data_IF_689823722678
#
_entry.id   IF_689823722678
#
_cell.length_a   1.000
_cell.length_b   1.000
_cell.length_c   1.000
_cell.angle_alpha   90.00
_cell.angle_beta   90.00
_cell.angle_gamma   90.00
#
_symmetry.space_group_name_H-M   'P 1'
#
loop_
_entity.id
_entity.type
_entity.pdbx_description
1 polymer ?
#
# COMPACT_ATOMS: atom_id res chain seq x y z
N UNK A 1 -14.41 14.27 -21.06
CA UNK A 1 -13.98 13.97 -19.62
C UNK A 1 -12.32 13.99 -19.56
N UNK A 2 -11.94 13.01 -19.52
CA UNK A 2 -10.99 12.08 -19.57
C UNK A 2 -9.65 13.53 -19.46
N UNK A 3 -9.99 13.79 -20.94
CA UNK A 3 -8.92 14.56 -22.03
C UNK A 3 -8.80 15.96 -21.21
N UNK A 4 -10.23 16.40 -20.21
CA UNK A 4 -9.81 17.86 -20.06
C UNK A 4 -9.28 17.73 -18.29
N UNK A 5 -9.69 16.22 -17.42
CA UNK A 5 -9.56 16.45 -16.33
C UNK A 5 -8.05 15.96 -16.05
N UNK A 6 -7.24 14.90 -16.67
CA UNK A 6 -6.09 14.38 -16.49
C UNK A 6 -5.08 15.93 -16.42
N UNK A 7 -4.93 16.53 -17.43
CA UNK A 7 -4.31 17.79 -17.27
C UNK A 7 -3.93 18.27 -15.89
N UNK A 8 -5.21 18.58 -15.26
CA UNK A 8 -5.56 19.37 -14.23
C UNK A 8 -4.97 18.58 -13.03
N UNK A 9 -5.29 17.43 -12.77
CA UNK A 9 -4.85 16.61 -12.07
C UNK A 9 -3.40 16.51 -11.63
N UNK A 10 -2.66 16.02 -12.99
CA UNK A 10 -1.30 15.80 -13.13
C UNK A 10 -0.50 17.05 -12.79
N UNK A 11 -1.22 18.43 -12.73
CA UNK A 11 -0.44 19.62 -12.44
C UNK A 11 -0.78 19.72 -11.15
N UNK A 12 -1.54 19.11 -10.34
CA UNK A 12 -2.31 19.44 -8.56
C UNK A 12 -0.96 18.74 -8.16
N UNK A 13 -0.99 17.14 -9.02
CA UNK A 13 -0.12 15.90 -8.16
C UNK A 13 1.29 16.28 -8.79
N UNK A 14 1.75 17.08 -9.72
CA UNK A 14 3.15 17.58 -9.39
C UNK A 14 4.08 18.58 -8.12
N UNK A 15 2.82 19.06 -7.77
CA UNK A 15 2.76 20.31 -6.30
C UNK A 15 2.74 18.86 -5.43
N UNK A 16 2.15 18.17 -5.09
CA UNK A 16 1.43 17.64 -3.89
C UNK A 16 2.63 16.49 -4.00
N UNK A 17 2.36 15.50 -4.79
CA UNK A 17 3.54 14.43 -4.76
C UNK A 17 5.11 14.78 -4.57
N UNK A 18 5.57 15.70 -5.60
CA UNK A 18 6.69 15.62 -6.10
C UNK A 18 7.55 16.80 -4.79
N UNK A 19 7.02 17.17 -4.23
CA UNK A 19 7.15 18.39 -3.35
C UNK A 19 6.82 18.00 -1.81
N UNK A 20 5.44 18.09 -1.56
CA UNK A 20 4.99 18.20 -0.23
C UNK A 20 4.80 16.61 0.51
N UNK A 21 4.50 15.76 -0.37
CA UNK A 21 4.00 14.11 -0.05
C UNK A 21 6.06 13.95 0.26
N UNK A 22 7.23 13.88 -0.50
CA UNK A 22 8.28 13.39 -0.29
C UNK A 22 8.70 14.43 0.82
N UNK A 23 8.32 15.28 1.00
CA UNK A 23 8.95 15.93 2.31
C UNK A 23 8.49 15.17 3.59
N UNK A 24 7.19 15.19 3.48
CA UNK A 24 6.39 14.70 4.70
C UNK A 24 6.85 13.41 5.00
N UNK A 25 6.88 12.58 4.19
CA UNK A 25 7.35 11.18 4.46
C UNK A 25 8.43 11.30 5.06
N UNK A 26 9.47 11.78 4.20
CA UNK A 26 10.58 12.17 4.79
C UNK A 26 10.92 12.38 6.13
N UNK A 27 9.95 13.45 6.39
CA UNK A 27 10.34 14.28 7.60
C UNK A 27 10.13 13.71 9.05
N UNK A 28 8.57 12.79 8.80
CA UNK A 28 7.94 11.93 9.70
C UNK A 28 8.78 10.58 9.82
N UNK A 29 9.28 10.38 8.63
CA UNK A 29 10.17 8.72 8.82
C UNK A 29 11.51 8.91 9.97
N UNK A 30 12.08 10.40 9.34
CA UNK A 30 13.10 10.66 10.27
C UNK A 30 13.06 11.02 11.69
N UNK A 31 11.65 11.80 11.41
CA UNK A 31 11.49 12.10 12.84
C UNK A 31 11.66 10.84 13.82
N UNK A 32 10.56 10.01 13.66
CA UNK A 32 10.04 8.89 14.47
C UNK A 32 11.43 8.19 14.51
N UNK A 33 12.10 7.66 13.21
CA UNK A 33 13.10 7.21 13.68
C UNK A 33 14.30 7.50 14.93
N UNK A 34 14.56 9.22 14.62
CA UNK A 34 15.58 9.47 15.60
C UNK A 34 14.84 9.49 16.71
N UNK A 35 13.78 9.55 16.99
CA UNK A 35 13.06 10.05 18.22
C UNK A 35 12.60 8.62 19.10
N UNK A 36 12.52 7.64 18.46
CA UNK A 36 12.23 6.14 18.80
C UNK A 36 13.49 4.98 18.81
N UNK A 37 14.62 6.11 18.92
CA UNK A 37 16.10 5.99 18.69
C UNK A 37 16.63 4.38 17.62
N UNK A 38 15.89 4.29 16.13
CA UNK A 38 15.69 3.78 14.88
C UNK A 38 14.86 2.42 15.68
N UNK A 39 13.50 2.11 16.10
CA UNK A 39 12.86 0.95 16.25
C UNK A 39 12.60 0.20 15.64
N UNK A 40 12.78 0.61 14.17
CA UNK A 40 12.79 -0.42 13.08
C UNK A 40 13.64 -1.00 12.77
N UNK A 41 15.18 -0.81 13.85
CA UNK A 41 16.44 -1.42 13.84
C UNK A 41 16.42 -2.92 15.13
N UNK A 42 16.02 -1.77 15.77
CA UNK A 42 15.97 -2.57 17.48
C UNK A 42 14.71 -3.42 18.39
N UNK A 43 13.95 -2.77 17.46
CA UNK A 43 12.57 -3.75 17.61
C UNK A 43 12.01 -4.81 16.57
N UNK A 44 13.05 -5.04 15.38
CA UNK A 44 12.96 -5.90 14.51
C UNK A 44 12.92 -7.16 14.71
N UNK A 45 13.34 -7.85 15.79
CA UNK A 45 13.86 -8.99 16.09
C UNK A 45 12.37 -9.70 16.95
N UNK A 46 12.09 -8.40 17.30
CA UNK A 46 11.01 -8.82 18.47
C UNK A 46 9.19 -8.68 17.27
N UNK A 47 9.79 -7.75 16.40
CA UNK A 47 8.06 -7.92 15.77
C UNK A 47 8.22 -9.17 15.00
N UNK A 48 9.29 -9.72 13.95
CA UNK A 48 9.69 -10.73 13.39
C UNK A 48 9.18 -11.90 14.49
N UNK A 49 9.20 -11.96 15.82
CA UNK A 49 8.74 -13.09 16.67
C UNK A 49 7.56 -13.08 16.62
N UNK A 50 6.77 -11.63 16.92
CA UNK A 50 5.51 -11.83 17.37
C UNK A 50 4.77 -12.03 15.93
N UNK A 51 5.21 -11.93 14.67
CA UNK A 51 4.38 -12.37 13.67
C UNK A 51 5.04 -14.15 13.39
N UNK A 52 5.93 -14.53 13.03
CA UNK A 52 6.63 -15.80 12.83
C UNK A 52 6.62 -16.84 14.17
N UNK A 53 7.15 -16.51 15.02
CA UNK A 53 6.95 -17.09 16.10
C UNK A 53 5.91 -17.70 17.01
N UNK A 54 4.34 -16.95 16.67
CA UNK A 54 3.45 -17.39 17.53
C UNK A 54 2.72 -17.95 15.89
N UNK A 55 3.10 -18.15 14.78
CA UNK A 55 2.13 -18.62 13.60
C UNK A 55 1.16 -20.22 14.30
N UNK A 56 0.13 -19.69 14.37
CA UNK A 56 -1.05 -19.88 14.95
C UNK A 56 -2.37 -19.71 13.59
N UNK A 57 -2.07 -20.76 11.97
CA UNK A 57 -2.59 -20.74 11.63
C UNK A 57 -4.14 -20.62 11.27
N UNK A 58 -4.36 -20.69 12.74
CA UNK A 58 -6.19 -20.94 13.30
C UNK A 58 -6.30 -19.60 13.47
N UNK A 59 -6.54 -18.44 13.61
CA UNK A 59 -7.61 -17.15 14.33
C UNK A 59 -8.24 -17.76 15.15
N UNK A 60 -8.10 -17.48 16.23
CA UNK A 60 -9.42 -17.82 17.47
C UNK A 60 -10.46 -16.74 17.31
N UNK A 61 -11.85 -17.33 16.85
CA UNK A 61 -12.71 -16.57 17.16
C UNK A 61 -12.69 -15.58 18.50
N UNK A 62 -12.61 -13.68 18.18
CA UNK A 62 -12.75 -12.75 19.11
C UNK A 62 -14.17 -12.51 19.44
N UNK A 63 -14.36 -12.37 20.26
CA UNK A 63 -16.16 -12.01 21.15
C UNK A 63 -15.59 -10.36 20.32
N UNK A 64 -14.84 -9.62 20.64
CA UNK A 64 -14.69 -8.33 19.30
C UNK A 64 -13.54 -7.97 18.96
N UNK A 65 -13.62 -7.27 17.97
CA UNK A 65 -12.40 -6.76 17.21
C UNK A 65 -11.23 -7.77 16.39
N UNK A 66 -10.39 -8.18 15.96
CA UNK A 66 -9.07 -8.77 15.37
C UNK A 66 -8.43 -9.25 16.56
N UNK A 67 -7.75 -10.47 15.82
CA UNK A 67 -6.65 -11.26 16.58
C UNK A 67 -5.06 -10.15 16.06
N UNK A 68 -4.23 -10.33 16.73
CA UNK A 68 -2.74 -9.48 16.19
C UNK A 68 -2.86 -9.84 14.65
N UNK A 69 -2.85 -11.45 14.51
CA UNK A 69 -2.38 -11.74 13.12
C UNK A 69 -3.58 -11.49 12.21
N UNK A 70 -4.92 -11.54 12.54
CA UNK A 70 -5.97 -11.38 11.79
C UNK A 70 -5.74 -9.54 11.36
N UNK A 71 -5.57 -8.86 12.19
CA UNK A 71 -5.30 -7.46 11.72
C UNK A 71 -4.34 -7.11 10.79
N UNK A 72 -3.07 -7.73 11.40
CA UNK A 72 -1.66 -7.56 10.56
C UNK A 72 -2.37 -8.46 8.95
N UNK A 73 -2.41 -9.01 8.81
CA UNK A 73 -3.47 -10.09 7.68
C UNK A 73 -4.07 -9.08 6.73
N UNK A 74 -5.32 -8.22 7.35
CA UNK A 74 -5.97 -7.22 6.90
C UNK A 74 -5.10 -5.78 6.47
N UNK A 75 -4.27 -6.00 7.40
CA UNK A 75 -3.15 -4.34 6.97
C UNK A 75 -2.16 -5.16 5.87
N UNK A 76 -2.10 -6.13 5.41
CA UNK A 76 -0.83 -7.15 4.18
C UNK A 76 -1.85 -6.80 3.32
N UNK A 77 -3.25 -7.05 3.37
CA UNK A 77 -4.07 -7.29 2.56
C UNK A 77 -4.06 -5.93 1.39
N UNK A 78 -4.18 -5.05 2.42
CA UNK A 78 -4.40 -3.79 2.21
C UNK A 78 -3.17 -2.99 0.95
N UNK A 79 -1.85 -2.90 1.83
CA UNK A 79 -0.90 -2.97 1.13
C UNK A 79 -0.25 -3.95 0.02
N UNK A 80 -0.31 -4.93 0.24
CA UNK A 80 0.29 -6.29 -0.69
C UNK A 80 -0.91 -5.54 -1.84
N UNK A 81 -1.18 -5.01 -2.92
CA UNK A 81 -1.99 -4.60 -3.90
C UNK A 81 -0.99 -4.54 -4.85
N UNK A 82 -1.89 -3.54 -6.38
CA UNK A 82 -1.35 -3.35 -7.26
C UNK A 82 -0.12 -2.39 -7.05
N UNK A 83 -0.19 -1.80 -6.11
CA UNK A 83 1.13 -1.05 -5.93
C UNK A 83 2.53 -2.02 -5.84
N UNK A 84 2.44 -3.57 -5.20
CA UNK A 84 3.89 -3.46 -5.39
C UNK A 84 4.09 -4.58 -6.76
N UNK A 85 3.36 -4.52 -7.89
CA UNK A 85 3.20 -4.91 -9.25
C UNK A 85 3.18 -3.93 -10.29
N UNK A 86 2.00 -3.51 -10.46
CA UNK A 86 1.67 -2.29 -11.40
C UNK A 86 2.49 -1.12 -10.99
N UNK A 87 2.34 -0.84 -9.47
CA UNK A 87 3.11 0.40 -9.08
C UNK A 87 4.17 0.64 -9.39
N UNK A 88 5.19 -0.64 -8.81
CA UNK A 88 6.76 -0.63 -9.02
C UNK A 88 6.94 -0.68 -10.62
N UNK A 89 6.35 -1.23 -11.40
CA UNK A 89 6.25 -1.05 -12.58
C UNK A 89 6.11 0.35 -13.35
N UNK A 90 5.41 0.71 -13.01
CA UNK A 90 4.95 2.18 -13.36
C UNK A 90 6.54 3.24 -13.00
N UNK A 91 6.99 2.67 -11.47
CA UNK A 91 8.28 3.69 -10.95
C UNK A 91 9.21 3.33 -11.80
N UNK A 92 9.60 1.91 -12.08
CA UNK A 92 10.92 1.55 -13.19
C UNK A 92 10.46 2.13 -14.69
N UNK A 93 9.17 1.90 -14.92
CA UNK A 93 9.03 2.70 -16.16
C UNK A 93 9.57 4.28 -16.26
N UNK A 94 9.07 4.99 -15.76
CA UNK A 94 9.09 6.65 -15.13
C UNK A 94 10.34 7.22 -14.77
N UNK A 95 10.41 6.56 -13.56
CA UNK A 95 11.76 6.63 -12.90
C UNK A 95 13.16 5.59 -13.15
N UNK A 96 13.12 4.81 -13.75
CA UNK A 96 14.20 4.43 -14.28
C UNK A 96 14.45 3.08 -12.86
N UNK A 97 15.41 2.19 -12.66
CA UNK A 97 15.62 0.98 -11.80
C UNK A 97 15.97 1.50 -10.54
N UNK A 98 16.37 2.72 -10.72
CA UNK A 98 16.71 3.77 -9.57
C UNK A 98 15.89 4.51 -8.39
N UNK A 99 14.81 3.81 -8.92
CA UNK A 99 13.65 4.11 -8.23
C UNK A 99 13.21 3.01 -7.31
N UNK A 100 13.46 2.30 -7.30
CA UNK A 100 13.35 1.03 -6.52
C UNK A 100 14.30 1.16 -4.92
N UNK A 101 15.45 1.93 -5.22
CA UNK A 101 16.31 2.25 -3.92
C UNK A 101 15.55 3.39 -3.23
N UNK A 102 15.01 4.75 -4.19
CA UNK A 102 14.15 5.30 -3.40
C UNK A 102 12.62 4.92 -2.35
N UNK A 103 11.90 3.97 -3.27
CA UNK A 103 11.23 2.83 -2.41
C UNK A 103 11.61 2.27 -1.23
N UNK A 104 13.04 1.55 -1.25
CA UNK A 104 13.34 1.45 -0.07
C UNK A 104 13.71 2.46 1.05
N UNK A 105 14.05 3.08 0.43
CA UNK A 105 14.33 4.81 1.58
C UNK A 105 13.58 4.78 2.27
N UNK A 106 12.37 5.01 1.44
CA UNK A 106 11.21 5.40 2.21
C UNK A 106 10.46 4.23 3.04
N UNK A 107 10.44 3.18 2.37
CA UNK A 107 9.75 2.04 3.48
C UNK A 107 10.79 1.94 4.47
N UNK A 108 11.81 1.48 4.49
CA UNK A 108 12.79 2.37 6.12
C UNK A 108 12.46 2.55 7.01
N UNK A 109 12.42 4.01 6.30
CA UNK A 109 12.07 5.38 6.95
C UNK A 109 10.39 5.29 7.59
N UNK A 110 9.51 4.84 6.85
CA UNK A 110 8.06 4.38 6.77
C UNK A 110 7.68 2.98 7.53
N UNK A 111 9.18 2.66 7.83
CA UNK A 111 8.65 1.30 9.10
C UNK A 111 8.63 2.00 10.57
N UNK A 112 9.15 3.03 10.72
CA UNK A 112 9.06 4.12 12.31
C UNK A 112 7.96 4.83 12.06
N UNK A 113 7.51 5.08 10.91
CA UNK A 113 6.39 5.83 10.81
C UNK A 113 4.93 4.87 11.01
N UNK A 114 5.15 3.88 10.45
CA UNK A 114 3.64 3.15 11.22
C UNK A 114 3.90 2.20 11.89
N UNK A 115 5.08 2.34 12.64
CA UNK A 115 4.88 1.73 13.92
C UNK A 115 4.04 2.72 14.80
N UNK A 116 4.23 3.91 14.80
CA UNK A 116 3.54 5.21 15.31
C UNK A 116 2.09 5.28 15.48
N UNK A 117 1.56 5.01 14.14
CA UNK A 117 0.77 4.82 13.33
C UNK A 117 -0.25 4.09 14.33
N UNK A 118 0.68 2.87 14.31
CA UNK A 118 -0.48 1.26 14.67
C UNK A 118 -0.20 1.49 16.30
N UNK A 119 0.68 2.17 17.03
CA UNK A 119 0.85 2.18 18.53
C UNK A 119 -0.20 3.28 19.11
N UNK A 120 0.02 4.52 18.32
CA UNK A 120 -1.85 5.28 18.33
C UNK A 120 -2.79 5.26 18.13
N UNK A 121 -2.75 4.42 16.77
CA UNK A 121 -4.25 3.73 17.23
C UNK A 121 -4.82 3.16 17.60
N UNK A 122 -3.83 1.83 18.39
CA UNK A 122 -4.52 1.06 19.71
C UNK A 122 -4.28 1.95 21.21
N UNK A 123 -3.71 2.94 21.31
CA UNK A 123 -3.32 4.33 22.21
C UNK A 123 -5.08 4.80 22.27
N UNK A 124 -5.59 5.32 21.23
CA UNK A 124 -6.68 5.83 21.17
C UNK A 124 -8.04 5.43 20.43
N UNK A 125 -8.22 3.81 20.25
CA UNK A 125 -8.97 3.17 19.99
C UNK A 125 -10.45 3.18 21.21
N UNK A 126 -11.57 2.85 20.44
CA UNK A 126 -12.38 3.07 21.73
C UNK A 126 -13.27 1.75 21.29
N UNK A 127 -14.01 1.05 22.24
CA UNK A 127 -15.05 -0.02 21.73
C UNK A 127 -16.77 1.12 21.93
N UNK A 128 -17.78 0.75 21.07
CA UNK A 128 -19.24 1.35 21.07
C UNK A 128 -19.87 0.20 22.64
N UNK A 129 -21.07 1.26 22.59
CA UNK A 129 -21.79 0.00 22.90
C UNK A 129 -22.65 -1.45 22.22
N UNK A 130 -22.48 -1.41 21.17
CA UNK A 130 -22.59 -2.51 20.50
C UNK A 130 -21.47 -3.76 20.34
N UNK A 131 -20.34 -3.38 21.28
CA UNK A 131 -18.79 -3.94 20.88
C UNK A 131 -17.80 -4.21 19.71
N UNK A 132 -18.28 -3.04 19.07
CA UNK A 132 -17.50 -2.75 17.87
C UNK A 132 -16.05 -1.92 18.16
N UNK A 133 -15.04 -2.24 18.15
CA UNK A 133 -13.84 -1.75 18.12
C UNK A 133 -13.35 -0.09 16.50
N UNK A 134 -13.18 0.62 17.42
CA UNK A 134 -13.40 2.06 16.59
C UNK A 134 -12.46 2.95 17.12
N UNK A 135 -11.33 2.87 15.82
CA UNK A 135 -10.37 3.66 15.80
C UNK A 135 -9.57 3.71 14.56
N UNK A 136 -8.29 4.53 14.73
CA UNK A 136 -7.37 4.74 13.36
C UNK A 136 -7.42 6.22 13.57
N UNK A 137 -6.94 6.93 12.41
CA UNK A 137 -6.03 8.64 12.38
C UNK A 137 -7.39 9.93 13.05
N UNK A 138 -8.64 9.43 12.69
CA UNK A 138 -9.67 10.96 13.46
C UNK A 138 -9.42 10.59 15.01
N UNK A 139 -9.60 9.42 15.69
CA UNK A 139 -9.62 9.00 16.84
C UNK A 139 -8.23 9.96 17.28
N UNK A 140 -7.22 9.60 16.63
CA UNK A 140 -5.69 9.92 17.69
C UNK A 140 -5.52 11.59 16.83
N UNK A 141 -6.33 11.64 16.03
CA UNK A 141 -6.10 13.85 15.26
C UNK A 141 -6.74 14.28 16.34
N UNK A 142 -8.22 13.44 16.82
CA UNK A 142 -9.05 14.81 18.19
C UNK A 142 -8.32 14.31 19.35
N UNK A 143 -7.59 13.44 19.57
CA UNK A 143 -6.61 13.05 20.63
C UNK A 143 -5.76 14.54 20.68
N UNK A 144 -4.80 14.76 19.50
CA UNK A 144 -4.07 15.20 19.59
C UNK A 144 -4.32 16.88 19.51
N UNK A 145 -5.71 16.88 18.91
CA UNK A 145 -6.03 18.65 18.53
C UNK A 145 -7.38 18.73 19.11
N UNK A 146 -7.82 19.38 20.26
CA UNK A 146 -8.99 18.97 20.50
C UNK A 146 -10.07 20.41 20.12
N UNK A 147 -11.08 20.53 19.97
CA UNK A 147 -12.08 21.41 19.81
C UNK A 147 -12.44 21.66 18.28
N UNK A 148 -12.74 22.79 17.63
CA UNK A 148 -12.97 22.84 16.01
C UNK A 148 -11.89 22.45 15.39
N UNK A 149 -11.01 22.50 15.59
CA UNK A 149 -10.10 22.22 14.41
C UNK A 149 -9.32 21.12 14.60
N UNK A 150 -9.65 20.08 15.70
CA UNK A 150 -9.21 18.69 16.10
C UNK A 150 -10.26 17.99 14.80
N UNK A 151 -11.85 18.17 15.47
CA UNK A 151 -12.70 17.98 14.14
C UNK A 151 -12.60 18.39 12.64
N UNK A 152 -12.19 19.33 12.49
CA UNK A 152 -11.99 19.60 11.49
C UNK A 152 -11.02 19.02 10.59
N UNK A 153 -10.09 18.38 10.70
CA UNK A 153 -9.07 18.16 10.70
C UNK A 153 -8.62 16.54 10.57
N UNK A 154 -9.72 16.02 11.59
CA UNK A 154 -10.26 14.53 11.39
C UNK A 154 -11.38 14.39 10.30
N UNK A 155 -12.50 15.49 10.41
CA UNK A 155 -13.38 15.27 9.04
C UNK A 155 -12.89 15.60 7.39
N UNK A 156 -11.72 16.25 7.05
CA UNK A 156 -10.82 16.44 6.43
C UNK A 156 -10.03 15.16 6.25
N UNK A 157 -9.51 14.35 7.25
CA UNK A 157 -8.71 12.91 6.71
C UNK A 157 -9.73 12.21 5.90
N UNK A 158 -10.77 12.13 7.19
CA UNK A 158 -11.99 10.85 6.93
C UNK A 158 -12.40 11.24 5.62
N UNK A 159 -13.00 12.50 5.04
CA UNK A 159 -12.67 12.47 3.58
C UNK A 159 -12.05 12.61 2.68
N UNK A 160 -10.72 12.56 2.88
CA UNK A 160 -10.25 12.17 2.24
C UNK A 160 -9.42 10.75 1.95
N UNK A 161 -9.83 10.19 3.08
CA UNK A 161 -9.36 8.54 2.50
C UNK A 161 -10.61 7.87 2.27
N UNK A 162 -11.88 8.27 2.25
CA UNK A 162 -13.22 7.63 1.55
C UNK A 162 -12.74 7.70 0.07
N UNK A 163 -12.53 9.31 -0.27
CA UNK A 163 -12.15 9.38 -1.50
C UNK A 163 -10.98 8.66 -2.35
N UNK A 164 -9.96 9.10 -1.66
CA UNK A 164 -8.55 7.73 -1.99
C UNK A 164 -9.15 6.58 -2.34
N UNK A 165 -8.95 6.11 -0.94
CA UNK A 165 -9.03 4.37 -1.13
C UNK A 165 -10.38 3.85 -0.78
N UNK A 166 -11.85 4.22 -0.97
CA UNK A 166 -13.18 3.64 -0.50
C UNK A 166 -13.45 3.82 -2.14
N UNK A 167 -13.09 4.83 -3.05
CA UNK A 167 -13.51 4.79 -4.26
C UNK A 167 -12.48 5.15 -5.49
N UNK A 168 -11.29 6.02 -5.54
CA UNK A 168 -10.99 6.25 -6.12
C UNK A 168 -9.49 4.51 -6.12
N UNK A 169 -8.79 4.66 -4.84
CA UNK A 169 -8.04 3.56 -4.88
C UNK A 169 -8.72 2.38 -5.05
N UNK A 170 -9.83 2.04 -5.06
CA UNK A 170 -10.92 0.73 -5.43
C UNK A 170 -11.23 0.76 -6.55
N UNK A 171 -10.76 1.85 -7.59
CA UNK A 171 -11.29 1.97 -8.75
C UNK A 171 -9.75 1.51 -9.62
N UNK A 172 -8.47 1.83 -9.20
CA UNK A 172 -6.71 1.54 -9.39
C UNK A 172 -7.07 0.31 -9.31
N UNK A 173 -7.04 -0.98 -8.18
CA UNK A 173 -7.45 -1.97 -8.17
C UNK A 173 -8.15 -2.83 -9.09
N UNK A 174 -9.21 -2.64 -9.06
CA UNK A 174 -10.56 -2.81 -10.08
C UNK A 174 -9.77 -2.44 -11.53
N UNK A 175 -9.03 -1.51 -12.24
CA UNK A 175 -8.83 -1.74 -12.99
C UNK A 175 -7.71 -2.28 -13.53
N UNK A 176 -6.63 -2.01 -12.48
CA UNK A 176 -5.48 -3.23 -12.91
C UNK A 176 -5.80 -4.70 -12.74
N UNK A 177 -7.18 -4.94 -12.33
CA UNK A 177 -7.42 -6.26 -12.20
C UNK A 177 -7.86 -6.93 -13.58
N UNK A 178 -8.45 -5.66 -14.16
CA UNK A 178 -9.38 -5.98 -15.63
C UNK A 178 -8.49 -6.11 -16.69
N UNK A 179 -7.37 -4.91 -16.84
CA UNK A 179 -6.41 -4.75 -17.82
C UNK A 179 -5.66 -5.69 -17.79
N UNK A 180 -4.98 -7.04 -16.93
CA UNK A 180 -4.52 -7.76 -16.42
C UNK A 180 -4.74 -9.10 -17.07
N UNK A 181 -6.11 -9.23 -16.69
CA UNK A 181 -7.22 -10.01 -17.27
C UNK A 181 -7.20 -10.48 -18.59
N UNK A 182 -8.07 -9.16 -18.67
CA UNK A 182 -7.49 -8.76 -20.50
C UNK A 182 -7.04 -9.12 -22.03
N UNK A 183 -5.30 -9.06 -20.89
CA UNK A 183 -4.28 -9.12 -21.51
C UNK A 183 -4.18 -10.35 -21.55
N UNK A 184 -4.18 -11.10 -20.36
CA UNK A 184 -4.31 -13.31 -20.31
C UNK A 184 -4.96 -13.68 -21.09
N UNK A 185 -6.03 -13.80 -21.31
CA UNK A 185 -7.44 -14.35 -21.32
C UNK A 185 -8.45 -13.74 -22.38
N UNK A 186 -7.73 -12.50 -22.80
CA UNK A 186 -8.79 -11.93 -24.08
C UNK A 186 -10.44 -11.56 -23.21
N UNK A 187 -10.61 -11.48 -22.12
CA UNK A 187 -12.08 -11.27 -21.64
C UNK A 187 -12.11 -10.02 -21.61
N UNK A 188 -13.80 -8.92 -22.20
CA UNK A 188 -14.01 -7.71 -21.57
C UNK A 188 -13.43 -7.19 -20.28
N UNK A 189 -12.90 -6.05 -20.01
CA UNK A 189 -12.97 -5.60 -18.86
C UNK A 189 -13.92 -5.49 -18.01
N UNK A 190 -15.58 -5.62 -19.09
CA UNK A 190 -16.74 -4.78 -18.49
C UNK A 190 -17.52 -6.47 -17.40
N UNK A 191 -16.97 -7.18 -18.27
CA UNK A 191 -17.26 -8.95 -17.15
C UNK A 191 -16.30 -9.08 -16.36
N UNK A 192 -15.12 -9.20 -15.81
CA UNK A 192 -14.42 -8.76 -14.63
C UNK A 192 -14.81 -7.95 -13.87
N UNK A 193 -15.44 -6.85 -14.42
CA UNK A 193 -16.00 -5.69 -13.02
C UNK A 193 -17.43 -6.40 -12.65
N UNK A 194 -18.45 -6.86 -13.47
CA UNK A 194 -19.34 -7.70 -13.01
C UNK A 194 -19.17 -8.60 -12.01
N UNK A 195 -18.06 -9.81 -12.40
CA UNK A 195 -17.86 -10.80 -11.34
C UNK A 195 -16.95 -9.77 -10.12
N UNK A 196 -16.07 -8.59 -9.95
CA UNK A 196 -15.79 -8.17 -9.13
C UNK A 196 -16.90 -7.76 -8.38
N UNK A 197 -17.53 -6.69 -8.87
CA UNK A 197 -18.72 -6.41 -7.59
C UNK A 197 -19.77 -7.80 -7.42
N UNK A 198 -19.87 -8.76 -8.13
CA UNK A 198 -21.28 -9.72 -6.92
C UNK A 198 -19.72 -10.06 -6.02
N UNK A 199 -18.72 -10.48 -6.05
CA UNK A 199 -17.45 -11.18 -5.11
C UNK A 199 -17.81 -10.22 -3.88
N UNK A 200 -17.23 -9.02 -4.48
CA UNK A 200 -16.94 -7.76 -3.07
C UNK A 200 -17.97 -7.59 -2.42
N UNK A 201 -19.20 -7.39 -3.44
CA UNK A 201 -20.71 -7.34 -2.53
C UNK A 201 -20.74 -7.99 -1.70
N UNK A 202 -21.12 -9.44 -1.77
CA UNK A 202 -21.10 -11.06 -0.91
C UNK A 202 -20.60 -10.71 0.43
N UNK A 203 -18.89 -10.33 -0.26
CA UNK A 203 -18.24 -10.26 1.46
C UNK A 203 -18.66 -9.01 2.20
N UNK A 204 -18.78 -7.76 1.38
CA UNK A 204 -19.31 -6.80 2.14
C UNK A 204 -20.31 -6.69 2.74
N UNK A 205 -21.29 -7.42 2.60
CA UNK A 205 -22.39 -7.80 2.98
C UNK A 205 -21.88 -8.68 4.63
N UNK A 206 -21.30 -9.20 4.35
CA UNK A 206 -21.05 -9.65 5.65
C UNK A 206 -19.90 -9.40 6.72
N UNK A 207 -19.84 -8.02 6.86
CA UNK A 207 -19.27 -6.91 7.45
C UNK A 207 -17.89 -7.32 8.17
N UNK A 208 -17.02 -6.97 8.93
CA UNK A 208 -15.72 -7.25 9.07
C UNK A 208 -15.17 -8.57 9.44
N UNK A 209 -15.96 -9.41 9.80
CA UNK A 209 -15.71 -11.12 10.67
C UNK A 209 -15.37 -12.03 9.31
N UNK A 210 -15.96 -11.61 8.16
CA UNK A 210 -16.01 -12.14 6.83
C UNK A 210 -15.18 -11.74 6.22
N UNK A 211 -14.63 -10.11 6.32
CA UNK A 211 -13.04 -9.68 5.27
C UNK A 211 -12.18 -10.17 6.02
N UNK A 212 -11.98 -10.03 7.02
CA UNK A 212 -11.22 -10.80 8.17
C UNK A 212 -11.03 -12.28 8.15
N UNK A 213 -11.74 -12.71 7.85
CA UNK A 213 -11.61 -14.64 7.88
C UNK A 213 -11.37 -14.70 6.57
N UNK A 214 -11.34 -14.05 4.84
CA UNK A 214 -10.77 -14.24 3.94
C UNK A 214 -9.25 -13.65 4.04
N UNK A 215 -8.71 -12.56 4.11
CA UNK A 215 -7.77 -12.00 4.31
C UNK A 215 -7.37 -12.68 5.18
N UNK A 216 -7.12 -13.38 5.73
CA UNK A 216 -6.38 -14.04 6.81
C UNK A 216 -5.99 -15.30 6.12
N UNK A 217 -6.63 -15.93 5.31
CA UNK A 217 -6.61 -17.13 4.42
C UNK A 217 -5.80 -16.53 3.04
N UNK A 218 -6.27 -15.45 2.17
CA UNK A 218 -5.93 -15.46 1.06
C UNK A 218 -4.56 -14.89 1.22
N UNK A 219 -4.06 -13.79 1.83
CA UNK A 219 -2.89 -13.41 2.12
C UNK A 219 -1.88 -14.16 2.46
N UNK A 220 -1.67 -15.13 3.10
CA UNK A 220 -0.39 -16.14 3.32
C UNK A 220 -0.15 -17.09 1.77
N UNK A 221 -1.58 -17.41 0.96
CA UNK A 221 -1.72 -18.16 0.25
C UNK A 221 -0.98 -17.07 -1.10
N UNK A 222 -1.57 -16.16 -1.52
CA UNK A 222 -1.04 -14.96 -2.27
C UNK A 222 0.26 -14.54 -2.45
N UNK A 223 0.83 -14.79 -1.47
CA UNK A 223 2.11 -14.25 -1.03
C UNK A 223 3.30 -15.28 -1.42
N UNK A 224 2.91 -16.93 -0.87
CA UNK A 224 3.41 -17.94 -1.19
C UNK A 224 3.56 -17.92 -2.44
N UNK A 225 2.50 -17.63 -3.47
CA UNK A 225 2.25 -18.17 -4.87
C UNK A 225 3.56 -17.63 -5.53
N UNK A 226 3.37 -15.54 -5.17
CA UNK A 226 3.84 -15.11 -6.34
C UNK A 226 5.30 -15.14 -5.23
N UNK A 227 5.94 -15.23 -4.47
CA UNK A 227 7.41 -15.94 -3.92
C UNK A 227 8.12 -16.66 -4.52
N UNK A 228 6.96 -18.20 -4.55
CA UNK A 228 7.68 -19.11 -5.73
C UNK A 228 7.93 -18.92 -6.90
N UNK A 229 6.99 -18.12 -7.74
CA UNK A 229 7.27 -18.07 -8.69
C UNK A 229 8.08 -17.11 -9.22
N UNK A 230 7.79 -15.79 -8.58
CA UNK A 230 9.62 -14.77 -8.15
C UNK A 230 10.42 -15.41 -8.23
N UNK A 231 10.91 -16.40 -7.65
CA UNK A 231 12.23 -17.30 -7.33
C UNK A 231 12.03 -17.73 -8.14
N UNK A 232 11.43 -18.70 -8.74
CA UNK A 232 11.87 -19.82 -9.83
C UNK A 232 12.29 -18.75 -11.43
N UNK A 233 12.02 -17.34 -11.61
CA UNK A 233 12.52 -15.89 -12.77
C UNK A 233 13.81 -16.41 -12.57
N UNK A 234 13.52 -15.73 -10.61
CA UNK A 234 15.51 -15.44 -10.16
C UNK A 234 16.43 -16.08 -10.65
N UNK A 235 16.23 -17.62 -10.15
CA UNK A 235 16.96 -18.44 -10.20
C UNK A 235 17.37 -18.67 -11.93
N UNK A 236 16.45 -18.68 -12.90
CA UNK A 236 16.59 -18.79 -14.41
C UNK A 236 17.60 -17.69 -14.45
N UNK A 237 17.41 -16.43 -13.77
CA UNK A 237 18.06 -15.37 -14.14
C UNK A 237 19.36 -14.75 -13.36
N UNK A 238 19.80 -15.92 -12.80
CA UNK A 238 20.56 -15.49 -11.36
C UNK A 238 22.01 -14.73 -12.09
N UNK A 239 22.61 -15.08 -13.43
CA UNK A 239 23.76 -14.53 -13.94
C UNK A 239 23.44 -12.97 -13.99
N UNK A 240 22.06 -12.44 -13.86
CA UNK A 240 22.10 -10.92 -13.96
C UNK A 240 21.62 -10.68 -12.83
N UNK A 241 21.26 -11.14 -11.75
CA UNK A 241 20.97 -10.52 -10.81
C UNK A 241 22.37 -9.51 -9.78
N UNK A 242 23.79 -9.70 -10.08
CA UNK A 242 24.83 -8.52 -10.07
C UNK A 242 24.76 -7.08 -10.53
N UNK A 243 24.03 -7.70 -11.98
CA UNK A 243 23.70 -5.95 -12.81
C UNK A 243 22.52 -5.58 -12.65
N UNK A 244 21.50 -6.21 -11.94
CA UNK A 244 20.45 -6.02 -11.38
C UNK A 244 20.76 -5.07 -10.22
N UNK A 245 21.09 -5.16 -9.73
CA UNK A 245 21.30 -4.62 -7.87
C UNK A 245 22.50 -3.55 -8.36
N UNK A 246 23.67 -3.23 -9.76
CA UNK A 246 24.08 -2.36 -10.14
C UNK A 246 23.61 -1.14 -10.32
N UNK A 247 22.40 -1.64 -11.67
CA UNK A 247 21.26 -0.97 -11.64
C UNK A 247 21.00 0.04 -10.95
N UNK A 248 20.42 -0.69 -10.20
CA UNK A 248 19.68 -0.01 -9.07
C UNK A 248 19.92 1.62 -7.95
N UNK A 249 21.22 0.46 -7.95
CA UNK A 249 21.83 1.52 -6.89
C UNK A 249 22.36 2.71 -8.02
N UNK A 250 23.49 2.31 -8.78
CA UNK A 250 23.87 3.70 -10.35
C UNK A 250 22.56 4.16 -10.17
N UNK A 251 21.60 3.99 -11.25
CA UNK A 251 20.87 4.57 -11.60
C UNK A 251 19.90 5.48 -10.08
N UNK A 252 19.90 5.36 -9.05
CA UNK A 252 19.72 6.17 -7.51
C UNK A 252 20.15 7.57 -8.07
N UNK A 253 21.25 7.17 -7.83
CA UNK A 253 22.07 9.00 -8.00
C UNK A 253 22.22 8.88 -9.48
N UNK A 254 22.15 8.41 -10.18
CA UNK A 254 22.81 8.85 -11.95
C UNK A 254 22.02 8.61 -12.68
N UNK A 255 20.68 8.72 -12.61
CA UNK A 255 19.30 8.45 -13.57
C UNK A 255 19.28 9.01 -14.49
N UNK A 256 20.26 10.13 -15.24
CA UNK A 256 20.29 10.51 -16.11
C UNK A 256 20.40 9.78 -17.58
N UNK A 257 21.14 8.99 -17.76
CA UNK A 257 21.39 7.50 -18.28
C UNK A 257 20.13 6.95 -18.74
N UNK A 258 19.27 6.66 -17.97
CA UNK A 258 18.07 6.05 -18.81
C UNK A 258 16.51 6.98 -18.61
N UNK A 259 16.36 8.05 -18.21
CA UNK A 259 15.51 9.11 -18.08
C UNK A 259 15.64 9.90 -19.19
N UNK A 260 16.97 10.35 -19.09
CA UNK A 260 17.38 11.69 -19.80
C UNK A 260 16.95 13.24 -19.70
N UNK A 261 17.43 14.07 -20.08
CA UNK A 261 17.38 15.04 -19.56
C UNK A 261 18.67 15.56 -18.64
N UNK A 262 18.58 16.68 -17.74
CA UNK A 262 19.61 17.37 -16.66
C UNK A 262 19.66 16.16 -15.21
N UNK A 263 20.82 16.05 -14.87
CA UNK A 263 20.74 15.44 -13.55
C UNK A 263 19.83 15.35 -12.54
N UNK A 264 19.87 16.94 -11.97
CA UNK A 264 18.77 16.87 -11.02
C UNK A 264 17.31 16.91 -11.49
N UNK A 265 16.70 16.74 -12.54
CA UNK A 265 15.21 16.61 -12.86
C UNK A 265 14.96 15.12 -12.93
N UNK A 266 16.42 14.31 -13.82
CA UNK A 266 16.48 13.14 -13.56
C UNK A 266 16.45 12.20 -12.37
N UNK A 267 17.43 12.87 -10.80
CA UNK A 267 17.02 12.80 -9.78
C UNK A 267 15.81 13.02 -9.18
N UNK A 268 15.36 14.16 -9.57
CA UNK A 268 14.03 14.20 -9.05
C UNK A 268 12.54 13.40 -9.23
N UNK A 269 12.55 13.03 -10.48
CA UNK A 269 12.08 12.32 -10.75
C UNK A 269 12.01 10.82 -10.01
N UNK A 270 13.18 9.67 -9.79
CA UNK A 270 13.63 8.71 -9.38
C UNK A 270 13.07 8.96 -8.23
N UNK A 271 13.01 9.91 -7.32
CA UNK A 271 13.47 9.81 -5.89
C UNK A 271 11.49 9.94 -5.84
N UNK A 272 10.93 10.84 -6.75
CA UNK A 272 9.27 11.07 -6.63
C UNK A 272 8.50 10.07 -6.85
N UNK A 273 8.86 9.15 -8.06
CA UNK A 273 8.41 8.20 -8.10
C UNK A 273 8.44 6.98 -7.22
N UNK A 274 9.76 6.95 -6.61
CA UNK A 274 10.19 5.91 -5.56
C UNK A 274 9.33 6.07 -4.06
N UNK A 275 9.35 7.36 -4.05
CA UNK A 275 8.26 7.82 -2.82
C UNK A 275 6.71 7.54 -3.07
N UNK A 276 6.50 8.46 -4.15
CA UNK A 276 4.87 8.13 -4.79
C UNK A 276 4.52 6.65 -4.76
N UNK A 277 5.31 5.95 -5.27
CA UNK A 277 4.92 4.56 -5.39
C UNK A 277 5.30 3.28 -4.27
N UNK A 278 6.09 3.68 -3.60
CA UNK A 278 6.88 3.14 -2.32
C UNK A 278 5.13 3.65 -1.23
N UNK A 279 4.87 4.77 -1.34
CA UNK A 279 4.12 4.95 -0.08
C UNK A 279 2.79 4.18 -0.30
N UNK A 280 2.29 4.38 -2.06
CA UNK A 280 0.97 3.82 -2.42
C UNK A 280 0.90 2.16 -2.06
N UNK A 281 1.60 1.47 -1.83
CA UNK A 281 2.34 0.23 -1.69
C UNK A 281 2.64 -0.07 -0.35
N UNK A 282 3.22 0.19 0.68
CA UNK A 282 3.54 0.09 1.93
C UNK A 282 2.52 0.60 3.17
N UNK A 283 1.86 2.05 2.17
CA UNK A 283 0.88 2.83 3.28
C UNK A 283 1.38 3.42 4.65
N UNK A 284 1.86 3.13 4.66
CA UNK A 284 3.06 3.93 5.52
C UNK A 284 2.99 5.48 5.92
N UNK A 285 2.64 5.95 6.68
CA UNK A 285 2.04 7.50 6.63
C UNK A 285 0.98 7.51 5.99
N UNK A 286 0.42 7.14 5.21
CA UNK A 286 -0.79 7.81 5.17
C UNK A 286 -2.15 7.49 5.91
N UNK A 287 -1.60 7.21 7.03
CA UNK A 287 -3.03 7.20 7.90
C UNK A 287 -3.84 5.86 7.78
N UNK A 288 -3.92 4.75 6.77
CA UNK A 288 -4.92 3.78 6.07
C UNK A 288 -4.75 2.63 7.19
N UNK A 289 -3.45 1.92 7.33
CA UNK A 289 -3.50 0.83 8.09
C UNK A 289 -4.05 0.97 9.45
N UNK A 290 -3.76 2.13 10.33
CA UNK A 290 -3.96 1.93 11.57
C UNK A 290 -5.51 1.70 11.38
N UNK A 291 -6.24 1.74 11.01
CA UNK A 291 -7.89 1.26 11.37
C UNK A 291 -7.87 -0.51 11.45
N UNK A 292 -7.01 -1.18 10.81
CA UNK A 292 -6.72 -2.35 10.70
C UNK A 292 -6.15 -2.94 12.03
N UNK A 293 -5.10 -2.27 12.41
CA UNK A 293 -4.30 -2.58 13.49
C UNK A 293 -4.92 -1.83 14.95
N UNK A 294 -6.19 -0.54 14.93
CA UNK A 294 -7.03 -0.88 16.21
C UNK A 294 -7.65 -1.62 16.22
N UNK A 295 -8.18 -2.55 15.53
CA UNK A 295 -8.96 -3.66 15.73
C UNK A 295 -7.98 -4.68 16.56
N UNK A 296 -6.67 -4.71 16.61
CA UNK A 296 -6.27 -5.88 17.00
C UNK A 296 -6.36 -5.62 18.56
N UNK A 297 -6.54 -7.23 18.78
CA UNK A 297 -6.95 -7.55 20.36
C UNK A 297 -4.87 -7.90 21.26
N UNK A 298 -4.27 -6.82 21.23
CA UNK A 298 -3.28 -7.13 22.40
C UNK A 298 -3.36 -6.54 23.33
N UNK A 299 -2.12 -6.88 24.25
CA UNK A 299 -1.42 -6.42 25.62
C UNK A 299 -1.34 -5.24 25.74
N UNK A 300 -0.48 -4.68 24.98
CA UNK A 300 -0.17 -3.23 24.90
C UNK A 300 0.33 -2.28 23.29
N UNK A 301 0.05 -1.12 23.09
CA UNK A 301 -0.30 -0.79 21.85
C UNK A 301 1.62 -0.82 21.08
N UNK A 302 2.56 -1.17 22.02
CA UNK A 302 4.05 -1.30 21.62
C UNK A 302 4.13 -2.56 20.21
N UNK A 303 3.06 -3.77 21.26
CA UNK A 303 2.81 -4.91 20.38
C UNK A 303 2.67 -5.06 19.26
N UNK A 304 1.60 -3.97 18.82
CA UNK A 304 0.97 -3.74 17.50
C UNK A 304 1.52 -2.74 16.48
N UNK A 305 2.49 -2.10 17.37
CA UNK A 305 3.46 -1.33 16.35
C UNK A 305 4.57 -1.99 15.84
N UNK A 306 4.80 -3.02 16.62
CA UNK A 306 6.71 -3.78 16.06
C UNK A 306 5.61 -4.59 15.02
N UNK A 307 4.59 -5.54 14.93
CA UNK A 307 3.78 -5.96 14.28
C UNK A 307 4.02 -5.52 12.88
N UNK A 308 3.09 -4.11 12.91
CA UNK A 308 3.06 -3.48 11.74
C UNK A 308 4.43 -2.89 11.06
N UNK A 309 5.22 -2.93 12.07
CA UNK A 309 6.79 -2.82 10.84
C UNK A 309 7.54 -3.27 10.15
N UNK A 310 6.94 -4.64 10.81
CA UNK A 310 7.08 -6.24 9.75
C UNK A 310 5.96 -6.27 8.63
N UNK A 311 4.82 -5.60 8.43
CA UNK A 311 3.98 -5.49 7.36
C UNK A 311 4.68 -4.82 6.00
N UNK A 312 5.14 -3.42 6.53
CA UNK A 312 5.78 -2.83 5.53
C UNK A 312 7.33 -3.21 5.02
N UNK A 313 7.91 -4.31 6.12
CA UNK A 313 9.18 -4.93 5.99
C UNK A 313 8.72 -6.03 4.79
N UNK A 314 7.71 -6.92 4.98
CA UNK A 314 7.35 -7.78 4.12
C UNK A 314 6.57 -7.15 2.82
N UNK A 315 5.54 -6.35 2.63
CA UNK A 315 5.51 -5.57 1.61
C UNK A 315 6.66 -4.73 0.31
N UNK A 316 7.24 -4.47 0.86
CA UNK A 316 8.42 -3.70 0.18
C UNK A 316 9.76 -4.22 0.03
N UNK A 317 10.69 -4.58 1.08
CA UNK A 317 11.70 -5.51 1.26
C UNK A 317 11.65 -6.71 0.54
N UNK A 318 10.69 -7.47 0.64
CA UNK A 318 9.96 -8.87 0.04
C UNK A 318 9.40 -9.02 -1.00
N UNK A 319 7.96 -8.35 -1.22
CA UNK A 319 7.06 -8.57 -2.28
C UNK A 319 7.44 -7.48 -3.25
N UNK A 320 7.51 -6.52 -3.42
CA UNK A 320 7.76 -5.79 -4.28
C UNK A 320 9.47 -5.42 -4.68
N UNK A 321 10.41 -5.93 -4.10
CA UNK A 321 11.65 -6.16 -4.25
C UNK A 321 11.95 -7.44 -4.96
N UNK A 322 11.27 -7.93 -4.76
CA UNK A 322 10.89 -9.31 -5.50
C UNK A 322 10.50 -9.39 -6.99
N UNK A 323 9.65 -8.35 -7.18
CA UNK A 323 8.97 -8.20 -8.60
C UNK A 323 9.39 -7.01 -9.44
N UNK A 324 10.54 -5.62 -8.55
CA UNK A 324 11.36 -5.32 -9.20
C UNK A 324 12.41 -6.05 -10.22
N UNK A 325 13.43 -7.50 -9.12
CA UNK A 325 14.63 -8.08 -9.69
C UNK A 325 14.24 -8.50 -10.86
N UNK A 326 13.09 -9.20 -10.91
CA UNK A 326 12.31 -10.09 -11.64
C UNK A 326 11.82 -9.25 -12.91
N UNK A 327 11.67 -8.07 -12.74
CA UNK A 327 11.40 -7.10 -13.88
C UNK A 327 12.60 -6.47 -14.81
N UNK A 328 14.02 -6.55 -13.69
CA UNK A 328 14.92 -5.40 -14.26
C UNK A 328 15.90 -6.65 -14.96
N UNK A 329 16.23 -7.81 -14.33
CA UNK A 329 16.59 -9.26 -14.32
C UNK A 329 16.28 -9.53 -15.80
N UNK A 330 15.32 -9.15 -16.02
CA UNK A 330 14.80 -9.76 -17.44
C UNK A 330 14.67 -8.90 -18.61
N UNK A 331 13.80 -7.70 -18.23
CA UNK A 331 13.48 -6.66 -19.14
C UNK A 331 14.91 -5.74 -19.93
N UNK A 332 15.75 -5.24 -18.85
CA UNK A 332 16.86 -4.13 -18.68
C UNK A 332 17.99 -4.75 -18.94
N UNK A 333 18.47 -6.05 -18.52
CA UNK A 333 19.62 -6.60 -19.27
C UNK A 333 19.68 -7.05 -20.43
N UNK A 334 20.98 -7.70 -20.79
CA UNK A 334 21.56 -8.14 -22.25
C UNK A 334 20.43 -9.21 -22.59
N UNK A 335 19.88 -9.06 -24.00
CA UNK A 335 18.87 -10.04 -24.71
C UNK A 335 17.15 -8.91 -23.87
N UNK A 336 16.97 -8.05 -23.68
CA UNK A 336 15.93 -7.98 -22.87
C UNK A 336 14.79 -6.64 -23.54
N UNK A 337 13.82 -6.58 -24.06
CA UNK A 337 13.26 -5.86 -24.91
C UNK A 337 13.57 -4.36 -24.19
N UNK A 338 14.10 -3.98 -23.24
CA UNK A 338 14.39 -2.92 -22.72
C UNK A 338 15.48 -2.09 -22.09
N UNK A 339 16.26 -3.27 -22.75
CA UNK A 339 18.07 -2.99 -22.12
C UNK A 339 18.63 -2.18 -23.50
N UNK A 340 19.08 -1.07 -22.76
CA UNK A 340 19.88 0.10 -23.18
C UNK A 340 18.09 1.54 -23.66
N UNK A 341 17.08 1.21 -23.59
CA UNK A 341 15.96 2.09 -23.53
C UNK A 341 15.94 3.12 -22.61
N UNK A 342 15.73 4.58 -22.83
CA UNK A 342 15.41 5.57 -22.14
C UNK A 342 14.37 5.65 -21.83
N UNK A 343 13.63 6.06 -20.55
CA UNK A 343 12.20 6.29 -20.11
C UNK A 343 11.33 6.30 -20.85
N UNK A 344 11.40 7.15 -22.17
CA UNK A 344 10.29 7.91 -23.12
C UNK A 344 9.95 6.51 -23.68
N UNK A 345 11.54 5.82 -24.73
CA UNK A 345 11.50 4.64 -25.34
C UNK A 345 10.42 2.97 -25.00
N UNK A 346 10.74 3.31 -23.04
CA UNK A 346 10.30 2.07 -22.59
C UNK A 346 9.23 2.28 -22.58
N UNK A 347 8.37 3.46 -22.32
CA UNK A 347 6.90 3.58 -22.53
C UNK A 347 6.09 3.23 -23.55
N UNK A 348 7.20 3.82 -24.82
CA UNK A 348 6.64 3.15 -26.12
C UNK A 348 6.75 2.03 -26.78
N UNK A 349 7.64 0.80 -25.85
CA UNK A 349 7.33 -0.12 -25.91
C UNK A 349 6.25 -0.70 -25.16
N UNK A 350 6.49 -0.80 -23.72
CA UNK A 350 5.37 -1.86 -22.74
C UNK A 350 4.97 -0.18 -21.94
N UNK A 351 3.56 -1.44 -21.51
CA UNK A 351 2.62 0.04 -20.08
C UNK A 351 3.67 -1.07 -18.96
N UNK A 352 2.76 0.34 -17.87
CA UNK A 352 2.71 -0.26 -16.10
C UNK A 352 1.74 -1.58 -16.00
N UNK A 353 0.96 -1.37 -17.04
CA UNK A 353 0.00 -2.80 -16.52
C UNK A 353 0.56 -4.26 -17.07
N UNK A 354 1.49 -4.31 -18.26
CA UNK A 354 1.84 -5.28 -19.01
C UNK A 354 3.28 -5.49 -18.82
N UNK A 355 4.19 -5.00 -17.59
CA UNK A 355 5.28 -4.90 -17.89
C UNK A 355 5.85 -5.96 -16.87
N UNK A 356 5.02 -6.48 -15.97
CA UNK A 356 5.37 -7.72 -14.83
C UNK A 356 4.95 -9.04 -15.43
N UNK A 357 3.89 -8.83 -16.27
CA UNK A 357 3.25 -9.90 -17.35
C UNK A 357 4.84 -10.48 -18.25
N UNK A 358 5.34 -9.59 -18.84
CA UNK A 358 6.18 -9.54 -20.14
C UNK A 358 7.77 -10.16 -19.22
N UNK A 359 7.94 -9.60 -17.98
CA UNK A 359 9.05 -10.21 -17.36
C UNK A 359 8.58 -11.55 -16.67
N UNK A 360 7.51 -11.79 -16.69
CA UNK A 360 7.32 -13.62 -16.13
C UNK A 360 7.67 -14.02 -17.57
N UNK A 361 7.01 -13.45 -18.39
CA UNK A 361 6.72 -14.38 -19.65
C UNK A 361 8.23 -15.11 -19.94
N UNK A 362 9.30 -14.19 -20.30
CA UNK A 362 10.64 -14.38 -20.55
C UNK A 362 11.15 -15.86 -20.12
N UNK A 363 10.56 -16.12 -18.70
CA UNK A 363 10.96 -17.20 -18.51
C UNK A 363 9.70 -18.69 -18.42
N UNK A 364 8.77 -18.00 -18.17
CA UNK A 364 7.29 -19.32 -18.33
C UNK A 364 6.99 -19.31 -19.69
N UNK A 365 7.31 -18.14 -20.74
CA UNK A 365 6.26 -18.00 -21.70
C UNK A 365 5.34 -17.13 -21.77
N UNK A 366 5.24 -16.38 -22.64
CA UNK A 366 4.37 -15.41 -23.66
C UNK A 366 2.86 -15.52 -22.45
N UNK A 367 2.27 -16.47 -22.99
CA UNK A 367 0.90 -16.49 -22.55
C UNK A 367 0.74 -16.63 -20.74
N UNK A 368 1.64 -17.98 -20.58
CA UNK A 368 2.13 -18.34 -19.05
C UNK A 368 2.24 -17.55 -17.97
N UNK A 369 3.61 -16.48 -18.05
CA UNK A 369 3.56 -15.61 -17.56
C UNK A 369 2.91 -14.23 -17.52
N UNK A 370 1.50 -14.42 -18.80
CA UNK A 370 0.76 -13.02 -18.39
C UNK A 370 -0.45 -13.58 -17.28
N UNK A 371 -0.89 -15.33 -17.78
CA UNK A 371 -1.42 -15.76 -17.03
C UNK A 371 -1.50 -15.60 -15.35
N UNK A 372 0.23 -16.30 -15.19
CA UNK A 372 0.57 -16.13 -13.49
C UNK A 372 0.35 -14.92 -13.10
N UNK A 373 0.97 -13.59 -13.86
CA UNK A 373 1.07 -12.33 -13.18
C UNK A 373 -0.72 -11.95 -13.00
N UNK A 374 -1.82 -12.61 -14.02
CA UNK A 374 -3.24 -11.92 -14.06
C UNK A 374 -3.31 -12.24 -12.50
N UNK A 375 -3.31 -14.22 -12.10
CA UNK A 375 -3.98 -14.70 -11.43
C UNK A 375 -3.31 -13.76 -9.98
N UNK A 376 -2.09 -13.77 -9.87
CA UNK A 376 -1.47 -13.11 -8.56
C UNK A 376 -2.05 -11.74 -8.49
N UNK A 377 -1.93 -10.95 -9.38
CA UNK A 377 -2.53 -9.69 -9.56
C UNK A 377 -3.79 -9.78 -8.58
N UNK A 378 -4.76 -10.57 -9.16
CA UNK A 378 -6.16 -10.41 -8.79
C UNK A 378 -6.05 -10.78 -7.60
N UNK A 379 -5.62 -11.67 -6.81
CA UNK A 379 -5.74 -11.69 -5.63
C UNK A 379 -5.04 -11.04 -4.22
N UNK A 380 -3.70 -10.59 -4.92
CA UNK A 380 -3.37 -8.77 -4.33
C UNK A 380 -4.51 -7.76 -4.65
N UNK A 381 -4.52 -7.39 -5.69
CA UNK A 381 -5.62 -6.14 -5.92
C UNK A 381 -7.01 -6.38 -5.09
N UNK A 382 -7.53 -7.95 -5.67
CA UNK A 382 -9.16 -8.51 -4.55
C UNK A 382 -8.92 -7.76 -3.11
N UNK A 383 -7.48 -8.33 -2.50
CA UNK A 383 -7.13 -8.20 -1.31
C UNK A 383 -7.69 -7.13 -0.87
N UNK A 384 -6.95 -5.47 -1.35
CA UNK A 384 -6.40 -4.89 -1.40
C UNK A 384 -7.75 -3.82 -1.12
N UNK A 385 -8.88 -4.42 -2.24
CA UNK A 385 -10.16 -3.98 -2.30
C UNK A 385 -10.72 -4.39 -1.04
N UNK A 386 -10.73 -5.12 -0.43
CA UNK A 386 -11.54 -5.73 0.95
C UNK A 386 -10.84 -4.69 1.65
N UNK A 387 -9.85 -4.52 2.07
CA UNK A 387 -9.18 -4.06 2.98
C UNK A 387 -9.20 -2.16 2.76
N UNK A 388 -8.93 -1.70 2.06
CA UNK A 388 -9.74 -0.07 2.06
C UNK A 388 -11.20 -0.01 2.10
N UNK A 389 -11.83 -0.64 1.66
CA UNK A 389 -13.32 -0.39 1.79
C UNK A 389 -14.11 -0.62 3.25
N UNK A 390 -12.84 -1.21 3.83
CA UNK A 390 -13.21 -1.40 5.44
C UNK A 390 -12.82 0.07 5.87
N UNK A 391 -11.63 0.47 5.46
CA UNK A 391 -11.40 1.45 6.14
C UNK A 391 -12.16 2.98 5.49
N UNK A 392 -12.63 3.22 4.44
CA UNK A 392 -13.92 3.98 4.20
C UNK A 392 -15.03 3.52 4.58
N UNK A 393 -15.39 2.67 5.53
CA UNK A 393 -16.40 2.02 5.86
C UNK A 393 -16.28 2.78 7.34
N UNK A 394 -15.28 2.42 8.05
CA UNK A 394 -15.29 3.24 9.02
C UNK A 394 -15.16 4.85 9.02
N UNK A 395 -14.37 5.60 8.42
CA UNK A 395 -14.69 6.69 8.62
C UNK A 395 -16.19 7.32 8.13
N UNK A 396 -16.67 6.43 7.02
CA UNK A 396 -17.91 6.66 6.02
C UNK A 396 -18.91 6.33 8.01
N UNK A 397 -18.90 6.04 8.38
CA UNK A 397 -19.09 5.77 10.23
C UNK A 397 -18.98 6.40 10.58
N UNK A 398 -18.13 7.56 11.08
CA UNK A 398 -17.59 8.54 11.53
C UNK A 398 -18.19 9.70 11.31
N UNK A 399 -18.12 9.84 9.82
CA UNK A 399 -18.88 11.42 9.59
C UNK A 399 -20.24 11.48 9.99
N UNK A 400 -21.05 10.17 9.34
CA UNK A 400 -22.51 10.30 8.99
C UNK A 400 -23.05 9.27 9.92
N UNK A 401 -22.68 8.53 10.86
CA UNK A 401 -22.97 7.05 11.20
C UNK A 401 -23.41 6.32 10.39
N UNK A 402 -23.87 4.57 11.74
CA UNK A 402 -23.57 3.37 10.89
C UNK A 402 -24.20 2.74 9.85
N UNK A 403 -25.43 3.58 9.57
CA UNK A 403 -26.42 3.68 8.72
C UNK A 403 -25.89 3.84 7.68
N UNK A 404 -24.97 5.22 6.95
CA UNK A 404 -24.56 5.42 6.06
C UNK A 404 -23.76 4.82 5.39
N UNK A 405 -23.35 3.62 6.34
CA UNK A 405 -22.25 2.45 5.77
C UNK A 405 -22.91 1.61 4.99
N UNK A 406 -24.29 1.48 4.84
CA UNK A 406 -24.87 0.79 3.58
C UNK A 406 -24.89 1.46 2.28
N UNK A 407 -24.70 2.88 2.31
CA UNK A 407 -24.79 3.53 0.96
C UNK A 407 -23.55 3.87 0.49
N UNK A 408 -22.61 4.35 1.38
CA UNK A 408 -21.34 4.25 0.98
C UNK A 408 -20.81 2.65 0.29
N UNK A 409 -21.06 1.41 0.86
CA UNK A 409 -20.98 -0.14 -0.19
C UNK A 409 -21.08 0.03 -1.40
N UNK A 410 -22.75 0.47 -1.24
CA UNK A 410 -23.61 0.55 -2.67
C UNK A 410 -22.37 1.56 -3.87
N UNK A 411 -21.84 2.34 -3.23
CA UNK A 411 -21.12 3.73 -4.18
C UNK A 411 -19.94 2.91 -3.93
N UNK A 412 -19.33 2.15 -3.65
CA UNK A 412 -17.89 2.17 -3.26
C UNK A 412 -18.00 0.57 -4.62
N UNK A 413 -19.38 -0.42 -4.60
CA UNK A 413 -19.11 -1.09 -5.53
C UNK A 413 -19.57 -0.79 -7.23
N UNK A 414 -20.08 0.57 -7.10
CA UNK A 414 -20.16 0.90 -8.54
C UNK A 414 -18.69 1.78 -8.82
N UNK A 415 -18.39 2.70 -8.06
CA UNK A 415 -17.17 2.74 -8.43
C UNK A 415 -16.13 1.46 -8.92
N UNK A 416 -15.94 0.08 -8.17
CA UNK A 416 -15.27 -0.46 -8.60
C UNK A 416 -15.55 -1.08 -9.87
N UNK A 417 -16.81 -1.40 -10.21
CA UNK A 417 -17.16 -1.43 -11.64
C UNK A 417 -16.91 -0.66 -12.60
N UNK A 418 -16.98 0.43 -12.05
CA UNK A 418 -16.28 2.02 -13.20
C UNK A 418 -14.68 1.70 -13.64
N UNK A 419 -13.98 1.50 -12.48
CA UNK A 419 -12.54 1.35 -12.56
C UNK A 419 -12.31 0.25 -13.37
N UNK A 420 -12.91 -0.96 -14.06
CA UNK A 420 -12.81 -1.52 -15.27
C UNK A 420 -13.17 -0.97 -16.41
N UNK A 421 -13.69 0.21 -16.29
CA UNK A 421 -14.16 0.80 -17.86
C UNK A 421 -13.55 2.19 -17.97
N UNK A 422 -12.23 2.85 -16.92
CA UNK A 422 -11.96 4.31 -16.78
C UNK A 422 -10.46 3.67 -17.61
N UNK A 423 -9.50 4.50 -17.71
CA UNK A 423 -8.16 4.88 -18.26
C UNK A 423 -7.46 4.61 -17.05
N UNK A 424 -6.33 3.80 -17.38
CA UNK A 424 -5.58 3.97 -16.62
C UNK A 424 -4.99 5.19 -16.02
N UNK A 425 -4.89 5.72 -16.75
CA UNK A 425 -3.60 6.94 -16.32
C UNK A 425 -4.19 8.14 -14.99
N UNK A 426 -6.02 8.48 -16.06
CA UNK A 426 -6.78 9.05 -14.86
C UNK A 426 -7.40 8.69 -13.39
N UNK A 427 -7.27 7.39 -13.64
CA UNK A 427 -7.91 6.73 -12.08
C UNK A 427 -6.75 6.43 -10.76
N UNK A 428 -5.15 6.39 -11.63
CA UNK A 428 -4.02 6.71 -10.60
C UNK A 428 -3.70 8.23 -10.73
N UNK A 429 -3.73 8.88 -11.28
CA UNK A 429 -3.55 10.15 -10.80
C UNK A 429 -4.79 10.54 -10.11
N UNK A 430 -6.21 10.07 -10.12
CA UNK A 430 -7.04 10.86 -8.87
C UNK A 430 -6.77 10.25 -7.73
N UNK A 431 -6.44 8.62 -7.65
CA UNK A 431 -6.28 8.27 -6.50
C UNK A 431 -4.44 8.71 -5.99
N UNK A 432 -3.45 9.17 -6.61
CA UNK A 432 -2.23 9.42 -5.98
C UNK A 432 -2.88 11.28 -5.55
N UNK A 433 -3.86 12.05 -5.70
CA UNK A 433 -4.20 12.99 -5.74
C UNK A 433 -4.65 13.15 -4.17
N UNK A 434 -5.59 12.70 -3.88
CA UNK A 434 -6.67 12.07 -2.60
C UNK A 434 -5.86 11.32 -1.24
N UNK A 435 -4.81 10.45 -2.20
CA UNK A 435 -3.64 10.27 -0.73
C UNK A 435 -2.50 11.12 -0.30
N UNK A 436 -2.36 11.82 -1.24
CA UNK A 436 -2.06 13.06 -0.88
C UNK A 436 -1.86 13.94 0.22
N UNK A 437 -3.58 14.11 -0.29
CA UNK A 437 -4.25 15.19 1.25
C UNK A 437 -4.52 14.51 2.08
N UNK A 438 -4.72 12.58 2.13
CA UNK A 438 -5.56 12.50 3.48
C UNK A 438 -3.68 12.30 4.43
N UNK A 439 -2.60 12.10 3.85
CA UNK A 439 -1.41 12.09 4.57
C UNK A 439 -1.16 13.43 5.34
N UNK A 440 -1.25 14.69 4.89
CA UNK A 440 -0.98 16.45 5.39
C UNK A 440 -1.44 15.91 6.45
N UNK A 441 -3.08 16.06 7.07
CA UNK A 441 -3.81 15.45 8.16
C UNK A 441 -3.10 14.43 9.37
N UNK A 442 -2.76 13.53 8.37
CA UNK A 442 -2.32 12.46 9.16
C UNK A 442 -0.55 12.96 10.12
N UNK A 443 0.28 13.08 9.46
CA UNK A 443 1.82 13.95 9.38
C UNK A 443 1.31 14.61 10.73
N UNK A 444 0.64 16.05 10.58
CA UNK A 444 0.18 16.60 11.54
C UNK A 444 -0.20 16.31 12.88
N UNK A 445 -0.98 15.10 12.94
CA UNK A 445 -1.16 14.60 13.87
C UNK A 445 -0.19 13.79 14.95
N UNK A 446 0.59 12.82 13.74
CA UNK A 446 1.81 12.13 14.13
C UNK A 446 3.01 12.72 14.95
N UNK A 447 3.23 14.66 14.57
CA UNK A 447 4.34 14.77 14.92
C UNK A 447 3.82 15.65 16.44
N UNK A 448 2.30 15.93 16.79
CA UNK A 448 1.33 16.04 17.65
C UNK A 448 1.97 15.36 18.73
N UNK A 449 1.54 14.18 18.57
CA UNK A 449 1.51 12.56 19.35
C UNK A 449 2.79 11.81 19.76
N UNK A 450 3.93 12.49 19.56
CA UNK A 450 5.60 12.14 19.89
C UNK A 450 5.63 11.25 20.61
N UNK A 451 5.20 12.08 22.15
CA UNK A 451 5.39 11.87 23.51
C UNK A 451 4.48 10.50 23.81
N UNK A 452 3.61 10.50 23.34
CA UNK A 452 3.01 8.93 23.06
C UNK A 452 3.58 8.04 23.12
N UNK A 453 4.36 8.11 21.55
CA UNK A 453 4.74 7.15 20.77
C UNK A 453 6.03 7.05 21.85
N UNK A 454 6.88 7.78 21.95
CA UNK A 454 7.64 7.41 23.20
C UNK A 454 8.13 7.30 24.05
N UNK A 455 6.53 6.99 24.48
CA UNK A 455 6.11 6.48 26.01
C UNK A 455 6.37 5.08 25.62
N UNK A 456 6.50 4.67 24.57
CA UNK A 456 5.51 3.24 24.66
C UNK A 456 6.71 2.53 24.25
N UNK A 457 7.73 3.26 23.13
CA UNK A 457 9.19 2.37 22.90
C UNK A 457 10.40 2.09 24.28
N UNK A 458 9.94 3.28 25.11
CA UNK A 458 10.75 2.86 26.28
C UNK A 458 10.82 2.12 27.41
N UNK A 459 9.34 1.26 27.10
CA UNK A 459 9.08 0.76 28.11
C UNK A 459 8.46 0.83 29.66
N UNK A 460 7.42 1.70 29.81
CA UNK A 460 6.87 1.30 30.83
C UNK A 460 5.76 0.64 30.55
N UNK A 461 5.80 -0.73 31.35
CA UNK A 461 4.74 -1.72 31.37
C UNK A 461 3.54 -0.55 32.53
N UNK A 462 2.72 0.02 32.13
CA UNK A 462 1.30 0.41 32.37
C UNK A 462 0.72 -1.33 32.21
N UNK A 463 1.07 -1.99 33.42
CA UNK A 463 -0.03 -3.54 33.20
C UNK A 463 -1.52 -2.95 32.85
N UNK A 464 -2.09 -4.02 32.23
CA UNK A 464 -3.02 -3.51 32.37
C UNK A 464 -4.40 -3.22 32.35
N UNK A 465 -4.52 -2.57 31.51
CA UNK A 465 -5.40 -1.41 30.77
C UNK A 465 -6.68 -2.14 30.72
N UNK A 466 -6.50 -3.51 30.55
CA UNK A 466 -7.88 -4.73 30.13
C UNK A 466 -8.13 -5.49 30.78
N UNK A 467 -8.31 -5.84 31.82
CA UNK A 467 -9.55 -6.24 32.64
C UNK A 467 -10.41 -5.98 32.51
#
# INVERSE_FOLDING_TARGET
>A
MTEALLPIVQKINGYLSDYILVALLIAVGLWYSIKTRFVQVRHFKEGWNSVFGSLSLRGGKQESGMSSFQALATAIAAQVGTGNIVGASGAILTGGPGAIFWMWVIAFLGMATIYAEATLAQETRTVDKDGNVLGGPVYYITTAFKGGFGKFLAGFFATAIILALGFMGCMVQSNSIGETFSNAFNVPTWIIGVVLVAICGFIFLGGVQRLASVTEKIVPIMAAVFLAGGLIVLIARIKYIPATFGMIFRYAFAPQAIIGGGFGAALKIALSQGAKRGLFSNEAGMGSTPHAHAQANVKNPHQQGVVAMIGVFIDTFVVLTLNALVIISTLYTEGGPLHGCGAAAAQDVLKKTNLAQTAFGVVFGEGAGAMFVAVCLFFFAFSTILGWNLFGKINMAYLFGQRSTVVYTVIALVFIFLGTLTSSDLVWELSDMFNNLMVIPNAIALFALTGLVVKHVNGTPEADRWE
#
